data_IF_292851754699
#
_entry.id   IF_292851754699
#
_cell.length_a   1.000
_cell.length_b   1.000
_cell.length_c   1.000
_cell.angle_alpha   90.00
_cell.angle_beta   90.00
_cell.angle_gamma   90.00
#
_symmetry.space_group_name_H-M   'P 1'
#
loop_
_entity.id
_entity.type
_entity.pdbx_description
1 polymer ?
#
# COMPACT_ATOMS: atom_id res chain seq x y z
N UNK A 1 -0.72 -29.77 38.88
CA UNK A 1 -1.12 -29.65 37.63
C UNK A 1 -0.91 -28.64 36.67
N UNK A 2 -1.52 -27.86 37.12
CA UNK A 2 -1.63 -26.23 36.58
C UNK A 2 -0.37 -25.79 36.52
N UNK A 3 0.66 -25.55 37.82
CA UNK A 3 2.03 -24.92 37.32
C UNK A 3 2.88 -25.81 36.35
N UNK A 4 2.65 -26.91 35.90
CA UNK A 4 3.33 -27.46 35.04
C UNK A 4 2.88 -26.88 33.75
N UNK A 5 1.50 -27.21 33.16
CA UNK A 5 1.56 -26.03 31.91
C UNK A 5 1.72 -24.20 31.88
N UNK A 6 1.75 -23.43 33.30
CA UNK A 6 2.25 -22.71 33.31
C UNK A 6 3.79 -22.45 32.55
N UNK A 7 4.48 -23.63 33.41
CA UNK A 7 5.89 -23.65 32.97
C UNK A 7 5.99 -24.10 31.55
N UNK A 8 5.49 -24.70 31.17
CA UNK A 8 5.34 -24.73 29.12
C UNK A 8 5.17 -23.34 28.64
N UNK A 9 4.09 -22.92 28.90
CA UNK A 9 3.78 -22.00 28.30
C UNK A 9 4.56 -20.68 28.44
N UNK A 10 5.06 -20.69 29.91
CA UNK A 10 6.67 -19.39 29.78
C UNK A 10 7.86 -20.08 29.12
N UNK A 11 8.22 -21.20 29.11
CA UNK A 11 8.94 -21.68 27.96
C UNK A 11 8.70 -21.60 26.32
N UNK A 12 7.68 -21.90 25.91
CA UNK A 12 7.20 -21.37 24.47
C UNK A 12 7.41 -20.31 24.38
N UNK A 13 6.88 -18.84 25.42
CA UNK A 13 7.33 -17.74 25.22
C UNK A 13 8.66 -17.34 24.88
N UNK A 14 9.41 -17.81 26.07
CA UNK A 14 10.99 -17.20 25.43
C UNK A 14 11.42 -17.33 24.23
N UNK A 15 11.24 -19.07 23.88
CA UNK A 15 11.58 -19.41 22.33
C UNK A 15 11.34 -18.43 21.28
N UNK A 16 9.89 -18.26 21.30
CA UNK A 16 8.93 -17.09 20.19
C UNK A 16 9.88 -16.14 20.11
N UNK A 17 10.24 -15.13 21.24
CA UNK A 17 10.37 -14.08 21.69
C UNK A 17 12.09 -13.85 21.21
N UNK A 18 13.00 -14.95 21.35
CA UNK A 18 14.28 -15.06 20.48
C UNK A 18 14.23 -15.38 19.07
N UNK A 19 13.50 -15.80 18.66
CA UNK A 19 13.07 -15.84 16.79
C UNK A 19 12.58 -14.87 16.27
N UNK A 20 11.23 -14.33 16.93
CA UNK A 20 11.13 -12.72 16.67
C UNK A 20 12.27 -11.81 16.61
N UNK A 21 13.27 -11.39 17.35
CA UNK A 21 14.26 -10.87 17.54
C UNK A 21 15.72 -11.06 16.32
N UNK A 22 15.34 -12.45 15.99
CA UNK A 22 16.24 -12.80 15.42
C UNK A 22 16.43 -12.67 13.39
N UNK A 23 15.13 -13.02 13.67
CA UNK A 23 14.10 -12.58 12.04
C UNK A 23 14.28 -11.05 11.85
N UNK A 24 13.69 -10.19 13.25
CA UNK A 24 13.95 -8.89 13.08
C UNK A 24 15.38 -8.19 12.33
N UNK A 25 16.41 -8.50 13.15
CA UNK A 25 17.71 -8.56 13.08
C UNK A 25 17.94 -9.03 11.59
N UNK A 26 17.33 -9.88 11.11
CA UNK A 26 17.73 -10.61 9.17
C UNK A 26 16.82 -9.63 8.60
N UNK A 27 15.69 -9.36 8.67
CA UNK A 27 15.11 -8.12 7.84
C UNK A 27 15.93 -6.61 7.63
N UNK A 28 16.45 -6.21 8.87
CA UNK A 28 16.92 -4.87 9.09
C UNK A 28 18.45 -5.13 8.40
N UNK A 29 19.07 -6.37 8.26
CA UNK A 29 20.75 -6.58 8.00
C UNK A 29 20.12 -7.23 6.14
N UNK A 30 18.94 -7.29 5.53
CA UNK A 30 18.73 -7.79 4.59
C UNK A 30 18.45 -6.37 3.75
N UNK A 31 17.47 -5.61 4.31
CA UNK A 31 17.28 -4.65 4.06
C UNK A 31 18.43 -3.10 4.15
N UNK A 32 19.49 -3.07 5.02
CA UNK A 32 20.61 -2.47 4.35
C UNK A 32 21.68 -3.12 3.77
N UNK A 33 21.63 -4.04 3.44
CA UNK A 33 22.53 -4.57 2.10
C UNK A 33 22.02 -4.87 0.93
N UNK A 34 20.73 -4.87 0.67
CA UNK A 34 19.98 -4.43 -0.72
C UNK A 34 19.66 -2.72 -0.66
N UNK A 35 20.06 -1.74 0.18
CA UNK A 35 20.42 -0.44 -0.08
C UNK A 35 21.39 -0.13 -0.85
N UNK A 36 22.21 -1.14 -0.21
CA UNK A 36 23.94 -0.88 -0.66
C UNK A 36 23.93 -1.28 -2.01
N UNK A 37 23.26 -2.25 -2.20
CA UNK A 37 23.48 -2.53 -3.92
C UNK A 37 22.53 -1.74 -4.66
N UNK A 38 21.91 -0.69 -4.61
CA UNK A 38 21.59 0.38 -5.19
C UNK A 38 22.02 0.68 -6.64
N UNK A 39 23.37 0.91 -6.82
CA UNK A 39 24.22 1.19 -8.05
C UNK A 39 24.23 0.16 -9.05
N UNK A 40 23.97 -1.26 -8.52
CA UNK A 40 24.01 -2.20 -9.53
C UNK A 40 22.57 -2.21 -10.03
N UNK A 41 21.61 -1.29 -9.69
CA UNK A 41 20.45 -1.23 -10.55
C UNK A 41 20.76 -0.30 -11.50
N UNK A 42 21.67 0.31 -12.06
CA UNK A 42 22.12 0.85 -13.37
C UNK A 42 22.85 -0.20 -14.11
N UNK A 43 23.10 -1.55 -13.85
CA UNK A 43 24.20 -2.35 -14.59
C UNK A 43 22.71 -3.46 -15.09
N UNK A 44 21.97 -3.42 -14.31
CA UNK A 44 20.65 -3.81 -14.55
C UNK A 44 19.46 -3.59 -14.96
N UNK A 45 19.43 -2.18 -15.56
CA UNK A 45 18.39 -2.01 -15.98
C UNK A 45 17.00 -2.14 -17.09
N UNK A 46 17.54 -3.25 -18.03
CA UNK A 46 16.82 -4.53 -19.01
C UNK A 46 15.96 -5.14 -17.78
N UNK A 47 16.50 -5.93 -16.71
CA UNK A 47 15.23 -6.44 -15.78
C UNK A 47 14.85 -5.26 -14.86
N UNK A 48 15.18 -4.50 -14.64
CA UNK A 48 14.49 -3.49 -13.76
C UNK A 48 13.11 -2.95 -14.81
N UNK A 49 13.39 -2.82 -15.67
CA UNK A 49 12.21 -2.30 -16.67
C UNK A 49 11.30 -3.58 -17.49
N UNK A 50 12.07 -4.63 -17.17
CA UNK A 50 10.87 -6.20 -17.34
C UNK A 50 10.01 -6.26 -16.11
N UNK A 51 10.56 -5.76 -14.78
CA UNK A 51 9.92 -5.78 -13.50
C UNK A 51 8.43 -4.86 -13.29
N UNK A 52 9.45 -3.56 -14.07
CA UNK A 52 8.07 -2.70 -13.87
C UNK A 52 7.38 -2.84 -15.16
N UNK A 53 7.16 -3.51 -16.04
CA UNK A 53 6.09 -3.51 -16.65
C UNK A 53 5.46 -5.11 -16.64
N UNK A 54 6.18 -5.93 -16.07
CA UNK A 54 5.02 -6.98 -15.65
C UNK A 54 3.93 -6.75 -14.18
N UNK A 55 4.67 -6.12 -13.19
CA UNK A 55 4.16 -5.19 -12.09
C UNK A 55 3.07 -4.39 -12.64
N UNK A 56 3.38 -3.34 -13.45
CA UNK A 56 2.52 -2.69 -13.70
C UNK A 56 1.61 -2.84 -14.45
N UNK A 57 1.60 -3.65 -16.11
CA UNK A 57 0.85 -4.22 -16.29
C UNK A 57 -0.42 -5.22 -16.48
N UNK A 58 0.03 -6.14 -15.35
CA UNK A 58 -0.61 -6.88 -14.87
C UNK A 58 -1.62 -6.34 -13.63
N UNK A 59 -1.29 -4.98 -12.73
CA UNK A 59 -1.78 -3.90 -12.12
C UNK A 59 -3.14 -3.22 -12.73
N UNK A 60 -2.64 -2.34 -14.05
CA UNK A 60 -3.21 -1.59 -14.79
C UNK A 60 -4.73 -1.50 -14.88
N UNK A 61 -5.36 -3.26 -15.19
CA UNK A 61 -7.04 -3.14 -15.23
C UNK A 61 -7.50 -3.29 -13.94
N UNK A 62 -6.78 -3.33 -13.05
CA UNK A 62 -7.38 -3.18 -11.61
C UNK A 62 -7.45 -2.16 -11.19
N UNK A 63 -6.65 -1.21 -11.18
CA UNK A 63 -6.29 0.36 -10.87
C UNK A 63 -7.13 1.11 -11.63
N UNK A 64 -7.19 0.46 -13.03
CA UNK A 64 -8.59 1.43 -14.13
C UNK A 64 -9.78 1.19 -13.19
N UNK A 65 -10.29 0.24 -13.44
CA UNK A 65 -11.70 -0.44 -12.42
C UNK A 65 -11.97 0.38 -11.66
N UNK A 66 -10.84 0.29 -10.51
CA UNK A 66 -11.04 0.71 -9.25
C UNK A 66 -11.43 2.68 -9.05
N UNK A 67 -10.14 2.69 -10.34
CA UNK A 67 -10.46 4.27 -10.17
C UNK A 67 -11.68 5.25 -11.13
N UNK A 68 -12.43 4.11 -11.80
CA UNK A 68 -13.32 3.99 -12.49
C UNK A 68 -14.64 4.63 -11.45
N UNK A 69 -14.80 3.16 -10.72
CA UNK A 69 -15.82 3.35 -9.54
C UNK A 69 -15.95 4.14 -8.76
N UNK A 70 -14.43 4.14 -8.09
CA UNK A 70 -14.33 5.26 -7.10
C UNK A 70 -14.75 6.75 -7.57
N UNK A 71 -14.11 6.81 -8.38
CA UNK A 71 -14.97 7.99 -9.02
C UNK A 71 -16.74 8.65 -9.61
N UNK A 72 -16.88 7.62 -9.89
CA UNK A 72 -18.34 7.18 -10.23
C UNK A 72 -19.01 7.22 -8.99
N UNK A 73 -18.85 6.93 -7.38
CA UNK A 73 -19.81 7.10 -6.72
C UNK A 73 -19.47 8.30 -5.90
N UNK A 74 -17.87 9.03 -5.90
CA UNK A 74 -17.86 10.15 -5.77
C UNK A 74 -18.44 11.43 -6.15
N UNK A 75 -18.61 11.28 -7.40
CA UNK A 75 -19.81 12.24 -8.19
C UNK A 75 -20.97 12.72 -8.20
N UNK A 76 -21.14 10.85 -7.37
CA UNK A 76 -22.84 11.14 -6.81
C UNK A 76 -23.20 11.42 -5.67
N UNK A 77 -21.87 11.44 -4.65
CA UNK A 77 -22.01 11.68 -3.22
C UNK A 77 -22.14 13.10 -2.99
N UNK A 78 -21.09 14.23 -3.63
CA UNK A 78 -20.79 15.14 -3.90
C UNK A 78 -21.32 16.12 -4.47
N UNK A 79 -22.77 15.60 -5.90
CA UNK A 79 -23.90 15.69 -6.45
C UNK A 79 -24.78 16.05 -4.83
N UNK A 80 -25.18 15.15 -4.58
CA UNK A 80 -26.42 15.37 -3.28
C UNK A 80 -25.51 16.49 -2.42
N UNK A 81 -24.64 16.37 -2.05
CA UNK A 81 -23.84 17.73 -0.63
C UNK A 81 -23.54 19.20 -1.34
N UNK A 82 -23.59 19.01 -1.91
CA UNK A 82 -23.86 20.46 -3.57
C UNK A 82 -25.40 21.00 -3.80
N UNK A 83 -26.32 20.29 -3.75
CA UNK A 83 -27.69 20.45 -4.27
C UNK A 83 -28.22 21.44 -2.84
N UNK A 84 -27.95 21.69 -2.03
CA UNK A 84 -28.47 22.49 -0.90
C UNK A 84 -27.84 23.79 -0.86
N UNK A 85 -26.70 23.62 -1.55
CA UNK A 85 -26.08 25.31 -1.78
C UNK A 85 -26.32 25.57 -3.28
N UNK A 86 -26.84 25.07 -4.12
CA UNK A 86 -27.49 25.77 -5.78
C UNK A 86 -25.82 25.75 -6.50
N UNK A 87 -25.07 24.95 -5.89
CA UNK A 87 -23.62 24.97 -6.51
C UNK A 87 -23.16 23.96 -7.37
N UNK A 88 -24.49 22.91 -8.39
CA UNK A 88 -24.35 21.63 -8.85
C UNK A 88 -23.26 21.79 -9.82
N UNK A 89 -23.18 23.30 -11.01
CA UNK A 89 -22.40 24.03 -11.63
C UNK A 89 -20.83 23.85 -11.36
N UNK A 90 -20.37 23.89 -10.29
CA UNK A 90 -19.22 23.43 -9.32
C UNK A 90 -18.88 21.98 -9.28
N UNK A 91 -19.65 21.18 -9.56
CA UNK A 91 -19.34 19.48 -8.99
C UNK A 91 -17.89 18.88 -9.73
N UNK A 92 -18.07 19.62 -11.43
CA UNK A 92 -17.33 18.26 -11.76
C UNK A 92 -15.28 19.42 -11.57
N UNK A 93 -15.28 20.67 -11.16
CA UNK A 93 -14.19 21.39 -10.51
C UNK A 93 -14.16 20.84 -9.64
N UNK A 94 -14.43 20.48 -8.27
CA UNK A 94 -14.50 19.85 -7.32
C UNK A 94 -13.84 18.76 -7.10
N UNK A 95 -14.98 17.94 -8.01
CA UNK A 95 -14.53 16.23 -7.85
C UNK A 95 -13.05 16.01 -8.75
N UNK A 96 -12.90 17.25 -9.31
CA UNK A 96 -11.83 16.84 -10.74
C UNK A 96 -10.71 17.30 -9.72
N UNK A 97 -10.33 17.64 -8.47
CA UNK A 97 -9.36 18.65 -8.28
C UNK A 97 -9.23 17.63 -6.57
N UNK A 98 -10.06 17.47 -6.25
CA UNK A 98 -10.48 16.88 -4.77
C UNK A 98 -9.37 15.09 -5.57
N UNK A 99 -10.43 14.09 -6.57
CA UNK A 99 -9.30 13.11 -6.66
C UNK A 99 -7.84 13.45 -7.54
N UNK A 100 -7.07 14.46 -8.08
CA UNK A 100 -6.24 14.44 -8.09
C UNK A 100 -5.15 14.58 -6.91
N UNK A 101 -5.30 15.28 -6.28
CA UNK A 101 -5.04 15.85 -5.20
C UNK A 101 -4.81 14.57 -3.26
N UNK A 102 -5.99 14.04 -3.59
CA UNK A 102 -6.37 13.02 -2.27
C UNK A 102 -6.80 11.57 -2.61
N UNK A 103 -6.97 11.84 -3.49
CA UNK A 103 -7.55 10.05 -4.29
C UNK A 103 -6.80 9.27 -5.03
N UNK A 104 -5.94 10.46 -5.77
CA UNK A 104 -4.79 9.66 -6.33
C UNK A 104 -4.07 9.33 -5.62
N UNK A 105 -2.91 10.11 -4.75
CA UNK A 105 -2.22 9.29 -4.00
C UNK A 105 -2.96 8.21 -2.77
N UNK A 106 -3.40 7.84 -2.38
CA UNK A 106 -4.53 7.67 -1.69
C UNK A 106 -4.88 5.45 -2.42
N UNK A 107 -5.03 5.46 -3.69
CA UNK A 107 -5.53 4.73 -4.80
C UNK A 107 -4.74 4.11 -5.33
N UNK A 108 -3.25 4.75 -5.35
CA UNK A 108 -1.87 4.14 -6.11
C UNK A 108 -0.94 3.59 -4.78
N UNK A 109 -0.58 4.03 -3.70
CA UNK A 109 0.26 4.43 -2.84
C UNK A 109 -0.17 3.09 -1.67
#
# INVERSE_FOLDING_TARGET
>A
MIQFIQKIRAFYHQTEFHANLSQLGQWFRFSLRTIGSFPQVWRYRGETFRQVYILGNQALPLVVFAAMFVSMVLSLEWGKKLEPFGAKAMLGRIVGISVLREIGPMVTG
#
